data_IF_389162738327
#
_entry.id   IF_389162738327
#
_cell.length_a   1.000
_cell.length_b   1.000
_cell.length_c   1.000
_cell.angle_alpha   90.00
_cell.angle_beta   90.00
_cell.angle_gamma   90.00
#
_symmetry.space_group_name_H-M   'P 1'
#
loop_
_entity.id
_entity.type
_entity.pdbx_description
1 polymer ?
#
# COMPACT_ATOMS: atom_id res chain seq x y z
N UNK A 1 -16.49 3.39 -7.26
CA UNK A 1 -16.76 1.70 -7.59
C UNK A 1 -16.41 0.92 -6.67
N UNK A 2 -15.17 0.98 -6.56
CA UNK A 2 -14.32 0.12 -5.70
C UNK A 2 -14.90 0.26 -4.10
N UNK A 3 -15.03 1.29 -3.48
CA UNK A 3 -15.67 1.21 -2.07
C UNK A 3 -16.92 1.32 -2.05
N UNK A 4 -17.73 1.57 -3.26
CA UNK A 4 -19.53 1.40 -3.12
C UNK A 4 -19.81 1.83 -2.05
N UNK A 5 -19.50 3.35 -2.03
CA UNK A 5 -20.97 4.16 -1.66
C UNK A 5 -22.02 4.25 -1.38
N UNK A 6 -22.86 3.73 -1.09
CA UNK A 6 -24.57 3.69 -1.16
C UNK A 6 -25.18 2.70 -1.78
N UNK A 7 -24.72 1.24 -1.75
CA UNK A 7 -25.44 -0.12 -1.83
C UNK A 7 -25.89 -0.93 -0.76
N UNK A 8 -25.57 -0.80 0.66
CA UNK A 8 -25.54 -1.02 1.48
C UNK A 8 -24.83 -0.09 2.37
N UNK A 9 -25.23 0.53 4.16
CA UNK A 9 -24.93 0.72 4.59
C UNK A 9 -23.42 1.81 4.44
N UNK A 10 -23.73 3.41 4.59
CA UNK A 10 -22.45 3.88 4.39
C UNK A 10 -21.31 3.62 5.52
N UNK A 11 -20.59 2.66 5.30
CA UNK A 11 -19.43 2.38 6.16
C UNK A 11 -18.39 3.28 6.68
N UNK A 12 -18.52 3.79 7.91
CA UNK A 12 -17.39 5.06 7.78
C UNK A 12 -15.76 4.35 8.24
N UNK A 13 -15.59 3.01 8.10
CA UNK A 13 -14.42 2.91 7.62
C UNK A 13 -13.92 2.84 6.54
N UNK A 14 -14.50 3.02 5.20
CA UNK A 14 -14.95 3.27 3.97
C UNK A 14 -14.16 5.08 3.99
N UNK A 15 -14.49 5.47 4.76
CA UNK A 15 -14.64 7.36 4.93
C UNK A 15 -12.69 6.77 5.15
N UNK A 16 -12.47 6.26 6.39
CA UNK A 16 -10.98 5.77 7.10
C UNK A 16 -9.95 5.48 5.28
N UNK A 17 -10.39 4.42 5.10
CA UNK A 17 -9.68 4.34 3.74
C UNK A 17 -9.41 5.18 2.73
N UNK A 18 -10.28 6.08 2.42
CA UNK A 18 -10.37 6.97 1.48
C UNK A 18 -9.06 8.22 2.40
N UNK A 19 -9.20 8.41 3.50
CA UNK A 19 -8.26 9.45 4.11
C UNK A 19 -6.64 9.03 4.07
N UNK A 20 -6.64 7.14 4.46
CA UNK A 20 -5.14 6.39 4.49
C UNK A 20 -4.65 6.64 2.78
N UNK A 21 -5.65 6.31 1.95
CA UNK A 21 -5.14 6.38 0.79
C UNK A 21 -4.29 8.19 0.00
N UNK A 22 -5.34 9.02 0.77
CA UNK A 22 -4.66 10.40 0.62
C UNK A 22 -3.17 10.85 1.57
N UNK A 23 -2.97 10.09 2.27
CA UNK A 23 -1.77 10.28 3.45
C UNK A 23 -0.92 9.23 2.44
N UNK A 24 -1.20 8.21 2.33
CA UNK A 24 -0.20 7.28 1.47
C UNK A 24 0.12 7.98 0.01
N UNK A 25 -0.36 8.57 -0.66
CA UNK A 25 0.04 9.54 -2.20
C UNK A 25 1.02 10.88 -1.23
N UNK A 26 0.42 11.10 -0.11
CA UNK A 26 1.64 12.25 0.17
C UNK A 26 3.05 11.75 0.21
N UNK A 27 2.91 10.23 1.60
CA UNK A 27 3.75 9.92 1.16
C UNK A 27 4.82 9.48 0.46
N UNK A 28 4.24 9.08 -0.74
CA UNK A 28 4.83 8.45 -1.97
C UNK A 28 5.56 9.97 -2.45
N UNK A 29 5.01 11.00 -2.68
CA UNK A 29 5.41 12.13 -3.12
C UNK A 29 7.01 12.80 -2.08
N UNK A 30 6.96 12.85 -1.05
CA UNK A 30 7.08 13.26 -0.03
C UNK A 30 8.88 12.24 -0.21
N UNK A 31 8.55 11.35 0.16
CA UNK A 31 9.45 10.11 -0.09
C UNK A 31 10.67 9.92 -1.03
N UNK A 32 9.75 10.54 -2.29
CA UNK A 32 10.70 10.75 -3.79
C UNK A 32 11.41 12.29 -3.39
N UNK A 33 10.74 13.32 -2.36
CA UNK A 33 11.90 14.67 -2.41
C UNK A 33 13.05 14.40 -1.52
N UNK A 34 12.73 13.75 -0.21
CA UNK A 34 13.77 13.42 0.26
C UNK A 34 15.04 12.72 0.00
N UNK A 35 14.31 11.55 -0.45
CA UNK A 35 15.54 10.33 -1.08
C UNK A 35 16.15 11.08 -2.09
N UNK A 36 15.88 11.80 -3.02
CA UNK A 36 16.38 12.52 -3.77
C UNK A 36 17.96 13.05 -3.00
N UNK A 37 17.91 13.73 -2.06
CA UNK A 37 18.70 13.78 -1.34
C UNK A 37 19.52 13.41 -0.18
N UNK A 38 18.82 12.47 0.71
CA UNK A 38 19.56 11.59 1.65
C UNK A 38 19.18 9.83 1.34
N UNK A 39 20.12 9.07 1.85
CA UNK A 39 20.27 7.89 1.57
C UNK A 39 18.83 7.03 1.73
N UNK A 40 18.73 5.85 0.90
CA UNK A 40 17.71 5.12 1.02
C UNK A 40 17.53 4.55 2.50
N UNK A 41 18.02 4.22 3.66
CA UNK A 41 18.00 3.99 4.68
C UNK A 41 18.07 4.84 5.77
N UNK A 42 18.27 6.51 5.68
CA UNK A 42 17.92 7.07 6.22
C UNK A 42 16.74 7.42 6.13
N UNK A 43 15.90 7.19 4.59
CA UNK A 43 14.74 7.97 4.38
C UNK A 43 13.43 6.69 5.18
N UNK A 44 14.18 5.68 4.85
CA UNK A 44 13.80 4.23 5.71
C UNK A 44 13.51 4.29 7.16
N UNK A 45 14.16 4.56 8.22
CA UNK A 45 14.31 5.15 9.14
C UNK A 45 13.60 6.00 9.71
N UNK A 46 13.61 7.37 8.95
CA UNK A 46 12.39 8.23 9.64
C UNK A 46 11.07 8.09 9.08
N UNK A 47 10.80 7.09 8.33
CA UNK A 47 9.50 6.56 7.58
C UNK A 47 8.71 5.48 8.82
N UNK A 48 9.60 4.67 9.45
CA UNK A 48 9.20 3.78 9.95
C UNK A 48 9.47 3.89 11.65
N UNK A 49 10.27 4.64 12.05
CA UNK A 49 10.62 4.77 13.29
C UNK A 49 9.58 5.71 13.91
N UNK A 50 8.97 6.40 13.31
CA UNK A 50 7.56 7.43 14.23
C UNK A 50 6.37 6.59 14.44
N UNK A 51 5.86 5.87 13.24
CA UNK A 51 4.84 4.75 13.40
C UNK A 51 5.03 3.41 14.42
N UNK A 52 6.24 2.78 14.18
CA UNK A 52 6.87 1.97 15.73
C UNK A 52 6.64 2.55 17.08
N UNK A 53 7.07 4.05 17.11
CA UNK A 53 7.06 4.13 18.79
C UNK A 53 5.24 4.47 18.97
N UNK A 54 4.55 5.46 17.54
CA UNK A 54 3.49 5.02 17.88
C UNK A 54 2.34 3.88 18.47
N UNK A 55 2.99 3.36 17.64
CA UNK A 55 2.14 2.06 17.68
C UNK A 55 2.76 1.10 18.82
N UNK A 56 3.72 1.03 18.95
CA UNK A 56 4.03 0.98 20.63
C UNK A 56 3.62 1.39 21.71
N UNK A 57 3.46 2.69 21.33
CA UNK A 57 2.58 3.35 22.60
C UNK A 57 1.08 2.58 22.39
N UNK A 58 0.09 2.28 21.72
CA UNK A 58 -0.92 2.15 21.48
C UNK A 58 -1.87 0.72 21.83
N UNK A 59 -0.49 -0.29 21.82
CA UNK A 59 -0.31 -1.35 22.11
C UNK A 59 -0.83 -1.74 23.24
N UNK A 60 -0.34 -1.27 24.31
CA UNK A 60 -0.91 -2.03 25.66
C UNK A 60 -2.88 -1.87 26.07
N UNK A 61 -3.34 -0.73 25.20
CA UNK A 61 -5.05 -0.42 24.98
C UNK A 61 -5.50 -1.37 23.74
N UNK A 62 -4.74 -2.12 23.11
CA UNK A 62 -5.51 -3.03 22.36
C UNK A 62 -5.05 -4.21 21.97
N UNK A 63 -3.98 -4.68 23.19
CA UNK A 63 -3.94 -5.95 23.04
C UNK A 63 -4.41 -6.99 22.92
N UNK A 64 -4.73 -7.91 22.57
CA UNK A 64 -5.54 -9.17 22.13
C UNK A 64 -4.54 -10.59 22.46
N UNK A 65 -4.45 -11.49 23.22
CA UNK A 65 -3.64 -12.44 23.07
C UNK A 65 -3.50 -13.62 22.00
N UNK A 66 -2.69 -13.37 21.38
CA UNK A 66 -1.75 -14.35 20.55
C UNK A 66 -2.44 -16.04 20.37
N UNK A 67 -3.30 -16.95 20.05
CA UNK A 67 -3.91 -18.21 20.41
C UNK A 67 -3.03 -19.15 20.30
N UNK A 68 -1.96 -18.69 19.49
CA UNK A 68 -0.82 -20.28 18.71
C UNK A 68 0.57 -19.57 18.23
N UNK A 69 1.37 -20.77 18.50
CA UNK A 69 2.56 -20.21 18.04
C UNK A 69 2.78 -19.79 16.30
N UNK A 70 2.18 -21.39 15.69
CA UNK A 70 2.02 -20.25 14.79
C UNK A 70 1.86 -19.14 13.86
N UNK A 71 1.00 -18.45 14.73
CA UNK A 71 0.76 -17.22 14.27
C UNK A 71 1.51 -16.08 14.72
N UNK A 72 2.55 -16.30 15.71
CA UNK A 72 3.70 -15.18 16.60
C UNK A 72 4.79 -15.96 15.16
N UNK A 73 5.16 -16.87 14.78
CA UNK A 73 5.95 -17.04 13.73
C UNK A 73 5.31 -16.58 12.45
N UNK A 74 4.41 -16.51 11.94
CA UNK A 74 4.24 -15.87 10.86
C UNK A 74 3.91 -14.29 11.41
N UNK A 75 4.01 -13.85 11.85
CA UNK A 75 3.92 -12.23 12.90
C UNK A 75 5.29 -11.87 12.56
N UNK A 76 6.05 -12.72 13.20
CA UNK A 76 7.62 -12.53 13.03
C UNK A 76 8.13 -12.41 11.45
N UNK A 77 7.85 -13.18 10.61
CA UNK A 77 8.40 -13.57 9.14
C UNK A 77 7.39 -12.09 8.37
N UNK A 78 6.88 -11.25 8.88
CA UNK A 78 6.08 -10.18 8.49
C UNK A 78 7.07 -9.04 8.19
N UNK A 79 7.54 -8.92 9.69
CA UNK A 79 8.44 -7.88 9.89
C UNK A 79 9.27 -7.58 8.99
N UNK A 80 10.30 -8.61 9.05
CA UNK A 80 11.93 -8.53 7.83
C UNK A 80 11.22 -8.58 6.76
N UNK A 81 9.91 -9.11 6.62
CA UNK A 81 9.33 -9.08 4.48
C UNK A 81 9.45 -7.46 4.26
N UNK A 82 8.37 -6.75 5.05
CA UNK A 82 8.20 -5.84 4.67
C UNK A 82 9.34 -4.79 4.83
N UNK A 83 10.43 -4.82 5.98
CA UNK A 83 11.59 -3.84 5.81
C UNK A 83 12.37 -4.03 4.66
N UNK A 84 12.53 -5.54 3.92
CA UNK A 84 13.38 -5.73 2.44
C UNK A 84 12.32 -5.64 1.35
N UNK A 85 11.34 -5.20 1.56
CA UNK A 85 10.43 -4.87 0.58
C UNK A 85 10.49 -3.51 0.18
N UNK A 86 10.41 -2.26 1.83
CA UNK A 86 9.93 -1.20 1.61
C UNK A 86 11.40 -0.53 1.40
N UNK A 87 12.86 -1.35 1.73
CA UNK A 87 13.85 -0.53 1.40
C UNK A 87 13.90 -0.18 0.00
N UNK A 88 13.58 -1.75 -1.04
CA UNK A 88 13.29 -1.72 -1.93
C UNK A 88 13.10 -0.71 -3.15
N UNK A 89 11.43 -0.45 -2.33
CA UNK A 89 10.49 0.28 -2.82
C UNK A 89 10.65 2.38 -2.51
N UNK A 90 11.56 2.29 -1.22
CA UNK A 90 12.10 3.51 -1.21
C UNK A 90 13.18 3.82 -2.67
N UNK A 91 14.10 2.87 -2.27
CA UNK A 91 15.28 2.67 -3.05
C UNK A 91 15.02 2.90 -4.73
N UNK A 92 13.63 2.88 -5.22
CA UNK A 92 13.51 2.99 -6.55
C UNK A 92 12.79 4.47 -6.87
N UNK A 93 12.33 5.21 -5.42
CA UNK A 93 12.22 6.53 -6.21
C UNK A 93 13.47 7.13 -5.97
N UNK A 94 14.92 6.80 -5.56
CA UNK A 94 15.62 7.43 -6.23
C UNK A 94 16.37 7.45 -7.74
N UNK A 95 15.82 6.17 -8.33
CA UNK A 95 16.33 6.56 -10.32
C UNK A 95 14.99 6.80 -10.86
N UNK A 96 13.65 6.99 -10.07
CA UNK A 96 12.67 7.33 -10.73
C UNK A 96 11.71 8.02 -10.36
N UNK A 97 11.08 8.80 -11.51
CA UNK A 97 9.89 9.84 -10.16
C UNK A 97 8.51 9.39 -10.01
N UNK A 98 7.84 9.85 -9.06
CA UNK A 98 6.90 8.78 -8.38
C UNK A 98 5.61 8.75 -9.91
N UNK A 99 5.14 9.82 -10.80
CA UNK A 99 5.06 9.63 -11.64
C UNK A 99 5.01 8.21 -12.59
N UNK A 100 6.33 8.10 -12.84
CA UNK A 100 6.79 6.87 -13.79
C UNK A 100 6.96 5.49 -12.64
N UNK A 101 6.37 5.50 -11.51
CA UNK A 101 6.78 4.60 -10.79
C UNK A 101 5.11 3.91 -10.34
N UNK A 102 4.37 4.99 -10.34
CA UNK A 102 3.00 5.12 -10.20
C UNK A 102 2.27 3.61 -10.95
N UNK A 103 2.34 3.67 -11.85
CA UNK A 103 1.85 2.68 -13.17
C UNK A 103 1.93 1.25 -12.45
N UNK A 104 2.93 0.77 -12.08
CA UNK A 104 3.75 -0.10 -11.37
C UNK A 104 3.03 -0.58 -10.35
N UNK A 105 2.88 -0.02 -9.22
CA UNK A 105 1.60 0.22 -8.11
C UNK A 105 0.54 -0.50 -8.63
N UNK A 106 0.28 0.01 -9.69
CA UNK A 106 -1.26 -1.20 -10.14
C UNK A 106 -1.07 -2.67 -10.36
N UNK A 107 0.21 -3.12 -10.83
CA UNK A 107 0.58 -4.24 -10.29
C UNK A 107 0.37 -5.27 -9.09
N UNK A 108 0.70 -4.36 -8.18
CA UNK A 108 -0.03 -4.60 -6.63
C UNK A 108 -1.61 -5.22 -6.92
N UNK A 109 -2.65 -4.10 -6.91
CA UNK A 109 -4.02 -4.31 -7.41
C UNK A 109 -4.16 -6.11 -8.12
N UNK A 110 -3.39 -6.28 -8.95
CA UNK A 110 -4.25 -7.47 -9.83
C UNK A 110 -3.34 -8.61 -9.05
N UNK A 111 -1.91 -8.49 -8.26
CA UNK A 111 -1.11 -9.37 -7.00
C UNK A 111 -2.72 -9.87 -5.71
N UNK A 112 -2.83 -8.41 -5.60
CA UNK A 112 -3.89 -8.93 -4.63
C UNK A 112 -5.16 -9.51 -4.92
N UNK A 113 -5.84 -9.00 -5.89
CA UNK A 113 -7.23 -9.97 -6.69
C UNK A 113 -6.47 -11.35 -6.88
N UNK A 114 -5.53 -11.94 -7.14
CA UNK A 114 -5.16 -13.13 -7.46
C UNK A 114 -4.86 -13.62 -6.65
N UNK A 115 -4.27 -13.53 -5.31
CA UNK A 115 -4.10 -13.86 -4.04
C UNK A 115 -5.51 -14.12 -3.42
N UNK A 116 -6.21 -13.00 -3.16
CA UNK A 116 -7.55 -12.89 -2.68
C UNK A 116 -8.02 -14.16 -3.36
N UNK A 117 -8.78 -14.33 -4.69
CA UNK A 117 -9.07 -15.46 -5.78
C UNK A 117 -8.72 -16.42 -5.28
N UNK A 118 -7.26 -16.85 -5.25
CA UNK A 118 -6.37 -17.83 -5.36
C UNK A 118 -6.56 -18.60 -3.94
N UNK A 119 -6.60 -17.94 -2.95
CA UNK A 119 -6.19 -18.50 -1.60
C UNK A 119 -7.27 -18.14 -0.48
N UNK A 120 -8.02 -17.37 -0.87
CA UNK A 120 -9.21 -16.69 -0.21
C UNK A 120 -11.06 -17.30 -0.91
N UNK A 121 -10.60 -17.44 -1.89
CA UNK A 121 -11.93 -17.75 -2.81
C UNK A 121 -12.79 -17.10 -2.95
N UNK A 122 -12.21 -15.47 -2.38
CA UNK A 122 -12.97 -14.17 -2.38
C UNK A 122 -13.08 -13.45 -3.88
N UNK A 123 -14.23 -13.73 -4.62
CA UNK A 123 -14.58 -13.17 -6.27
C UNK A 123 -14.92 -11.83 -5.98
N UNK A 124 -14.74 -10.88 -6.43
CA UNK A 124 -14.58 -9.54 -6.44
C UNK A 124 -15.77 -9.30 -7.14
N UNK A 125 -16.93 -8.43 -6.89
CA UNK A 125 -18.28 -8.16 -6.98
C UNK A 125 -17.83 -7.22 -8.90
N UNK A 126 -18.57 -7.73 -9.40
CA UNK A 126 -18.66 -6.74 -10.92
C UNK A 126 -18.03 -5.52 -10.74
N UNK A 127 -18.79 -4.89 -9.95
CA UNK A 127 -18.61 -3.10 -9.57
C UNK A 127 -17.30 -2.82 -9.67
N UNK A 128 -16.83 -3.47 -8.39
CA UNK A 128 -15.26 -3.84 -7.99
C UNK A 128 -14.17 -3.89 -9.54
N UNK A 129 -14.39 -5.13 -9.76
CA UNK A 129 -13.66 -5.72 -11.24
C UNK A 129 -13.67 -4.61 -12.28
N UNK A 130 -14.62 -3.70 -12.48
CA UNK A 130 -15.08 -2.62 -13.46
C UNK A 130 -14.02 -1.42 -12.39
N UNK A 131 -14.30 -1.02 -11.60
CA UNK A 131 -13.22 -0.39 -10.78
C UNK A 131 -11.71 -0.43 -11.05
N UNK A 132 -11.56 -2.00 -10.52
CA UNK A 132 -10.17 -2.28 -11.48
C UNK A 132 -9.78 -2.18 -12.52
N UNK A 133 -10.57 -2.66 -13.44
CA UNK A 133 -10.21 -2.76 -15.14
C UNK A 133 -9.72 -0.78 -15.65
N UNK A 134 -10.91 0.40 -14.91
CA UNK A 134 -10.68 1.64 -14.82
C UNK A 134 -9.88 2.56 -14.41
N UNK A 135 -8.87 1.70 -13.38
CA UNK A 135 -7.80 2.17 -12.55
C UNK A 135 -6.61 1.83 -13.35
N UNK A 136 -6.54 0.14 -13.94
CA UNK A 136 -5.29 -0.35 -14.69
C UNK A 136 -5.42 0.60 -16.04
N UNK A 137 -6.39 1.03 -17.17
CA UNK A 137 -6.72 1.20 -18.07
C UNK A 137 -5.76 2.83 -18.11
N UNK A 138 -6.29 3.57 -16.71
CA UNK A 138 -5.56 4.92 -16.59
C UNK A 138 -4.65 4.77 -16.35
N UNK A 139 -3.80 4.19 -15.51
CA UNK A 139 -2.92 3.91 -15.19
C UNK A 139 -1.60 3.82 -16.23
N UNK A 140 -1.94 2.86 -17.62
CA UNK A 140 -1.01 2.29 -18.75
C UNK A 140 -1.36 3.60 -19.15
N UNK A 141 -2.46 3.88 -19.73
CA UNK A 141 -3.07 5.68 -20.86
C UNK A 141 -1.70 6.31 -20.04
N UNK A 142 -1.73 7.08 -18.86
CA UNK A 142 -0.82 7.95 -18.33
C UNK A 142 0.93 7.08 -18.90
N UNK A 143 1.05 5.93 -18.18
CA UNK A 143 2.49 5.22 -18.51
C UNK A 143 2.81 5.42 -20.53
N UNK A 144 1.89 5.35 -21.08
CA UNK A 144 2.18 5.58 -22.54
C UNK A 144 2.67 6.96 -22.97
N UNK A 145 1.65 7.78 -22.78
CA UNK A 145 2.00 9.28 -22.75
C UNK A 145 2.98 9.53 -22.28
N UNK A 146 3.63 8.89 -20.79
CA UNK A 146 4.63 10.21 -20.47
C UNK A 146 5.97 9.51 -21.69
N UNK A 147 6.13 8.21 -22.04
CA UNK A 147 6.99 8.10 -23.26
C UNK A 147 7.02 8.66 -24.44
N UNK A 148 6.50 9.37 -24.75
CA UNK A 148 6.19 10.26 -26.08
C UNK A 148 6.09 11.71 -26.11
N UNK A 149 6.62 11.81 -25.16
CA UNK A 149 7.77 13.35 -24.65
C UNK A 149 8.94 12.99 -24.29
#
# INVERSE_FOLDING_TARGET
MVIQPGFTDFNLYSLYALISGLFYAMYLIYTRKVNFSSDSIVTLSYSTIPGAIIMTLLIPFYWESIPNLSQIIIMGCIGPVVIVSHFFFIKAYQYAEASTLAPIHYFEIVSNVLISVLFFKDIPTIAVSIGIMCIISSGVLISLNQNSN
#
